data_IF_038414359835
#
_entry.id   IF_038414359835
#
_cell.length_a   1.000
_cell.length_b   1.000
_cell.length_c   1.000
_cell.angle_alpha   90.00
_cell.angle_beta   90.00
_cell.angle_gamma   90.00
#
_symmetry.space_group_name_H-M   'P 1'
#
loop_
_entity.id
_entity.type
_entity.pdbx_description
1 polymer ?
#
# COMPACT_ATOMS: atom_id res chain seq x y z
N UNK A 1 -40.55 -20.38 13.84
CA UNK A 1 -39.57 -21.19 12.84
C UNK A 1 -38.95 -20.16 12.38
N UNK A 2 -37.71 -20.00 12.91
CA UNK A 2 -36.84 -18.88 11.68
C UNK A 2 -36.20 -19.74 10.77
N UNK A 3 -36.61 -19.40 9.70
CA UNK A 3 -35.57 -19.60 8.39
C UNK A 3 -34.17 -19.64 8.54
N UNK A 4 -33.64 -20.61 8.31
CA UNK A 4 -31.89 -20.61 8.31
C UNK A 4 -31.94 -20.88 6.51
N UNK A 5 -31.50 -18.87 6.41
CA UNK A 5 -30.55 -18.73 4.90
C UNK A 5 -28.89 -19.77 5.07
N UNK A 6 -28.89 -20.29 4.93
CA UNK A 6 -27.91 -21.16 4.94
C UNK A 6 -26.93 -20.45 3.97
N UNK A 7 -25.89 -19.27 4.27
CA UNK A 7 -25.08 -18.81 2.89
C UNK A 7 -23.73 -20.22 2.26
N UNK A 8 -24.61 -20.21 1.47
CA UNK A 8 -23.39 -21.74 0.61
C UNK A 8 -22.17 -20.95 0.27
N UNK A 9 -21.50 -21.65 1.27
CA UNK A 9 -19.62 -21.71 0.96
C UNK A 9 -19.62 -22.09 -0.87
N UNK A 10 -18.51 -21.17 -1.44
CA UNK A 10 -18.11 -20.80 -2.69
C UNK A 10 -18.02 -22.37 -3.18
N UNK A 11 -18.45 -23.14 -3.75
CA UNK A 11 -17.89 -24.52 -3.93
C UNK A 11 -17.02 -24.40 -4.94
N UNK A 12 -15.81 -24.74 -4.78
CA UNK A 12 -14.41 -24.92 -5.49
C UNK A 12 -14.51 -25.31 -6.76
N UNK A 13 -14.29 -25.43 -7.90
CA UNK A 13 -14.49 -26.08 -8.79
C UNK A 13 -13.56 -26.78 -9.37
N UNK A 14 -14.03 -28.00 -9.56
CA UNK A 14 -13.32 -29.38 -10.01
C UNK A 14 -11.99 -29.67 -11.09
N UNK A 15 -10.95 -29.12 -10.22
CA UNK A 15 -9.94 -29.00 -11.38
C UNK A 15 -8.61 -28.23 -10.56
N UNK A 16 -8.61 -27.94 -9.25
CA UNK A 16 -8.29 -27.03 -8.66
C UNK A 16 -7.11 -28.47 -8.00
N UNK A 17 -5.36 -27.92 -7.83
CA UNK A 17 -4.53 -28.54 -7.55
C UNK A 17 -5.06 -29.20 -5.67
N UNK A 18 -4.58 -30.15 -5.06
CA UNK A 18 -4.87 -31.01 -4.49
C UNK A 18 -4.29 -30.37 -3.60
N UNK A 19 -5.23 -29.37 -1.75
CA UNK A 19 -4.87 -28.65 -0.98
C UNK A 19 -3.73 -29.18 -0.26
N UNK A 20 -2.25 -28.97 -0.26
CA UNK A 20 -1.26 -29.28 0.02
C UNK A 20 -1.94 -28.74 1.64
N UNK A 21 -1.14 -29.71 2.95
CA UNK A 21 -1.06 -29.27 4.01
C UNK A 21 -0.29 -27.90 4.13
N UNK A 22 -1.10 -26.62 4.30
CA UNK A 22 -0.20 -25.29 4.23
C UNK A 22 1.26 -25.25 4.93
N UNK A 23 1.18 -26.69 6.24
CA UNK A 23 2.65 -26.97 6.62
C UNK A 23 3.93 -27.05 6.40
N UNK A 24 3.67 -27.51 4.68
CA UNK A 24 5.20 -27.96 4.08
C UNK A 24 4.83 -26.70 2.43
N UNK A 25 3.71 -25.91 2.82
CA UNK A 25 4.10 -24.65 1.54
C UNK A 25 5.04 -23.87 2.03
N UNK A 26 5.37 -23.69 3.64
CA UNK A 26 5.80 -22.54 3.79
C UNK A 26 7.03 -22.82 4.79
N UNK A 27 7.75 -22.18 4.83
CA UNK A 27 9.43 -22.52 5.66
C UNK A 27 8.57 -22.42 7.28
N UNK A 28 7.92 -21.60 7.69
CA UNK A 28 7.87 -21.58 9.46
C UNK A 28 7.66 -22.63 10.24
N UNK A 29 7.87 -22.99 11.44
CA UNK A 29 8.17 -23.70 12.39
C UNK A 29 6.84 -24.44 12.55
N UNK A 30 7.26 -25.82 12.54
CA UNK A 30 5.43 -26.33 12.98
C UNK A 30 5.23 -26.94 14.38
N UNK A 31 5.64 -26.26 15.12
CA UNK A 31 5.45 -26.16 16.64
C UNK A 31 4.94 -24.85 17.33
N UNK A 32 4.67 -24.04 16.01
CA UNK A 32 3.88 -22.85 16.13
C UNK A 32 2.78 -22.56 15.23
N UNK A 33 1.52 -22.29 15.65
CA UNK A 33 0.10 -21.63 14.68
C UNK A 33 0.39 -20.48 14.13
N UNK A 34 1.65 -20.26 13.07
CA UNK A 34 1.20 -19.02 12.79
C UNK A 34 0.19 -18.61 12.09
N UNK A 35 -0.31 -17.18 12.45
CA UNK A 35 -1.56 -16.86 11.91
C UNK A 35 -1.55 -15.36 11.46
N UNK A 36 -0.60 -14.97 11.70
CA UNK A 36 -0.38 -13.31 11.47
C UNK A 36 0.72 -12.91 10.50
N UNK A 37 -0.25 -13.36 9.42
CA UNK A 37 0.95 -12.53 7.94
C UNK A 37 0.72 -11.31 8.17
N UNK A 38 -0.41 -10.18 9.00
CA UNK A 38 -0.92 -8.88 8.96
C UNK A 38 0.73 -8.27 9.63
N UNK A 39 1.05 -8.87 10.42
CA UNK A 39 2.65 -7.85 11.14
C UNK A 39 3.45 -8.52 9.97
N UNK A 40 4.20 -9.58 9.52
CA UNK A 40 5.64 -9.32 8.56
C UNK A 40 5.28 -10.48 7.44
N UNK A 41 4.42 -11.39 7.44
CA UNK A 41 4.09 -12.58 5.96
C UNK A 41 5.04 -13.15 6.43
N UNK A 42 4.32 -14.43 6.32
CA UNK A 42 5.61 -15.86 5.81
C UNK A 42 5.64 -15.63 4.18
N UNK A 43 6.98 -16.26 3.79
CA UNK A 43 6.88 -16.73 2.14
C UNK A 43 6.58 -18.12 1.70
N UNK A 44 5.66 -18.71 0.47
CA UNK A 44 5.68 -19.59 0.59
C UNK A 44 6.84 -20.33 -0.27
N UNK A 45 7.64 -21.55 -0.24
CA UNK A 45 8.51 -22.29 -0.55
C UNK A 45 9.12 -21.60 -1.92
N UNK A 46 8.07 -21.68 -2.80
CA UNK A 46 8.61 -20.98 -4.38
C UNK A 46 8.62 -19.99 -4.55
N UNK A 47 7.95 -19.13 -3.55
CA UNK A 47 8.41 -17.38 -3.72
C UNK A 47 9.77 -17.56 -2.95
N UNK A 48 9.90 -18.19 -1.81
CA UNK A 48 11.43 -17.90 -1.25
C UNK A 48 12.64 -18.14 -2.04
N UNK A 49 12.38 -19.39 -2.34
CA UNK A 49 13.20 -19.92 -3.41
C UNK A 49 13.88 -19.03 -4.91
N UNK A 50 12.47 -18.66 -5.37
CA UNK A 50 12.90 -17.78 -6.10
C UNK A 50 13.60 -16.24 -6.05
N UNK A 51 13.07 -15.66 -4.74
CA UNK A 51 13.82 -14.44 -3.71
C UNK A 51 15.68 -14.96 -4.11
N UNK A 52 15.95 -16.15 -3.63
CA UNK A 52 17.33 -16.61 -3.25
C UNK A 52 18.28 -16.73 -4.76
N UNK A 53 17.23 -17.21 -5.81
CA UNK A 53 17.59 -17.51 -7.09
C UNK A 53 17.72 -15.55 -7.74
N UNK A 54 17.26 -14.67 -7.94
CA UNK A 54 17.39 -13.53 -8.17
C UNK A 54 18.54 -13.05 -7.02
N UNK A 55 18.94 -13.21 -6.18
CA UNK A 55 19.69 -12.60 -5.06
C UNK A 55 21.42 -13.50 -5.65
N UNK A 56 21.53 -14.58 -6.08
CA UNK A 56 22.70 -15.10 -6.35
C UNK A 56 23.11 -14.68 -7.91
N UNK A 57 22.02 -14.26 -8.63
CA UNK A 57 22.04 -13.72 -10.15
C UNK A 57 22.65 -12.43 -9.79
N UNK A 58 22.07 -11.72 -8.47
CA UNK A 58 22.89 -10.44 -8.58
C UNK A 58 24.20 -10.14 -8.12
N UNK A 59 24.58 -11.27 -7.02
CA UNK A 59 26.10 -11.66 -6.73
C UNK A 59 27.03 -12.39 -7.92
N UNK A 60 25.91 -12.90 -8.76
CA UNK A 60 26.97 -13.17 -9.81
C UNK A 60 27.63 -12.05 -10.66
N UNK A 61 27.04 -11.14 -11.38
CA UNK A 61 27.32 -9.96 -11.58
C UNK A 61 26.82 -8.61 -11.15
N UNK A 62 26.89 -8.21 -10.44
CA UNK A 62 26.48 -6.70 -9.95
C UNK A 62 25.88 -5.49 -10.93
N UNK A 63 27.16 -5.37 -11.80
CA UNK A 63 26.88 -4.29 -12.34
C UNK A 63 25.95 -4.01 -13.59
N UNK A 64 26.25 -5.19 -13.95
CA UNK A 64 25.31 -5.91 -15.12
C UNK A 64 23.91 -6.05 -14.50
N UNK A 65 23.34 -6.44 -13.41
CA UNK A 65 22.43 -6.72 -13.19
C UNK A 65 21.32 -5.40 -12.70
N UNK A 66 22.32 -4.63 -11.56
CA UNK A 66 21.88 -3.60 -11.24
C UNK A 66 21.77 -2.36 -12.46
N UNK A 67 23.27 -2.46 -13.09
CA UNK A 67 23.40 -1.39 -14.12
C UNK A 67 22.70 -1.56 -15.57
N UNK A 68 22.62 -2.54 -15.51
CA UNK A 68 22.11 -2.32 -17.36
C UNK A 68 20.21 -3.67 -17.29
N UNK A 69 20.48 -4.76 -16.45
CA UNK A 69 18.88 -5.52 -16.57
C UNK A 69 17.75 -4.89 -15.42
N UNK A 70 18.13 -3.72 -14.29
CA UNK A 70 17.52 -3.48 -13.17
C UNK A 70 16.04 -2.97 -13.70
N UNK A 71 16.17 -1.74 -14.58
CA UNK A 71 15.14 -1.22 -15.07
C UNK A 71 13.99 -2.11 -15.57
N UNK A 72 14.24 -2.94 -16.65
CA UNK A 72 13.07 -3.98 -17.37
C UNK A 72 13.13 -4.77 -16.50
N UNK A 73 13.74 -5.66 -15.26
CA UNK A 73 12.79 -6.70 -14.61
C UNK A 73 11.99 -5.87 -13.56
N UNK A 74 12.33 -4.60 -13.28
CA UNK A 74 11.26 -3.88 -12.21
C UNK A 74 10.20 -3.75 -13.39
N UNK A 75 10.07 -3.42 -14.79
CA UNK A 75 9.04 -2.73 -15.42
C UNK A 75 8.23 -4.45 -15.87
N UNK A 76 8.94 -5.56 -15.75
CA UNK A 76 8.34 -6.87 -15.71
C UNK A 76 7.49 -7.30 -14.43
N UNK A 77 8.53 -7.49 -13.30
CA UNK A 77 7.43 -7.40 -12.00
C UNK A 77 6.41 -6.23 -11.63
N UNK A 78 6.59 -5.32 -12.11
CA UNK A 78 5.55 -3.55 -12.42
C UNK A 78 4.44 -4.12 -12.97
N UNK A 79 4.44 -4.84 -13.74
CA UNK A 79 3.03 -4.71 -14.93
C UNK A 79 2.02 -6.09 -14.22
N UNK A 80 2.69 -6.99 -13.80
CA UNK A 80 1.56 -8.25 -13.47
C UNK A 80 1.25 -7.78 -11.94
N UNK A 81 1.71 -6.70 -11.30
CA UNK A 81 1.51 -6.23 -10.07
C UNK A 81 0.23 -5.06 -9.92
N UNK A 82 0.78 -4.40 -11.57
CA UNK A 82 -0.27 -3.22 -11.15
C UNK A 82 -1.71 -3.45 -11.87
N UNK A 83 -1.88 -4.72 -12.57
CA UNK A 83 -3.01 -5.37 -12.91
C UNK A 83 -3.68 -6.18 -12.41
N UNK A 84 -2.80 -6.86 -11.32
CA UNK A 84 -3.45 -7.09 -10.29
C UNK A 84 -4.06 -6.37 -9.31
N UNK A 85 -3.79 -4.96 -9.08
CA UNK A 85 -4.51 -3.88 -8.19
C UNK A 85 -5.25 -2.91 -8.58
N UNK A 86 -5.41 -3.11 -10.31
CA UNK A 86 -6.31 -2.84 -11.41
C UNK A 86 -6.05 -1.17 -11.23
N UNK A 87 -4.43 -0.85 -11.69
CA UNK A 87 -4.44 0.46 -12.48
C UNK A 87 -3.11 -0.37 -13.76
N UNK A 88 -2.63 1.27 -14.42
CA UNK A 88 -1.77 1.58 -15.05
C UNK A 88 -0.05 1.09 -14.34
N UNK A 89 0.54 0.47 -14.93
CA UNK A 89 2.14 0.28 -14.92
C UNK A 89 2.96 1.24 -14.73
N UNK A 90 2.19 2.53 -15.27
CA UNK A 90 2.53 3.88 -14.77
C UNK A 90 2.57 4.63 -13.75
N UNK A 91 1.18 4.20 -13.38
CA UNK A 91 0.93 4.95 -12.41
C UNK A 91 1.34 3.82 -10.99
N UNK A 92 1.99 2.71 -10.47
CA UNK A 92 2.57 2.26 -9.78
C UNK A 92 3.90 2.13 -9.69
N UNK A 93 4.60 2.59 -8.34
CA UNK A 93 6.56 2.60 -8.09
C UNK A 93 6.09 1.67 -6.95
N UNK A 94 7.54 0.95 -7.20
CA UNK A 94 8.07 0.12 -5.70
C UNK A 94 8.57 0.80 -5.00
N UNK A 95 8.08 0.75 -3.59
CA UNK A 95 8.56 0.97 -2.13
C UNK A 95 8.92 -0.06 -1.12
N UNK A 96 9.82 0.01 -0.09
CA UNK A 96 10.43 -0.69 0.48
C UNK A 96 9.08 -1.50 1.67
N UNK A 97 8.46 -0.31 2.20
CA UNK A 97 7.22 -1.12 2.28
C UNK A 97 5.67 -0.22 2.46
N UNK A 98 4.73 0.18 2.77
CA UNK A 98 2.99 1.04 3.30
C UNK A 98 4.08 2.17 3.86
N UNK A 99 4.60 2.27 5.16
CA UNK A 99 5.55 3.07 5.60
C UNK A 99 6.48 3.84 4.94
N UNK A 100 6.87 3.56 4.64
CA UNK A 100 8.28 4.24 3.34
C UNK A 100 7.21 5.25 1.94
N UNK A 101 6.13 4.75 1.67
CA UNK A 101 5.56 5.00 1.35
C UNK A 101 4.50 6.27 1.32
N UNK A 102 4.28 6.05 2.67
CA UNK A 102 2.92 7.28 3.39
C UNK A 102 4.12 8.22 4.20
N UNK A 103 5.49 7.87 4.20
CA UNK A 103 6.20 9.14 3.87
C UNK A 103 6.77 10.12 2.92
N UNK A 104 6.70 9.12 2.00
CA UNK A 104 7.02 9.98 -0.06
C UNK A 104 5.73 10.85 0.28
N UNK A 105 4.39 10.26 0.33
CA UNK A 105 3.27 11.22 0.50
C UNK A 105 3.56 12.64 1.43
N UNK A 106 3.12 11.91 2.43
CA UNK A 106 3.34 13.31 3.69
C UNK A 106 3.94 14.43 3.65
N UNK A 107 5.38 13.90 3.46
CA UNK A 107 6.35 14.87 3.03
C UNK A 107 6.52 15.78 1.81
N UNK A 108 5.76 15.28 1.03
CA UNK A 108 5.75 15.85 -0.68
C UNK A 108 4.63 17.08 -0.57
N UNK A 109 3.09 17.17 0.21
CA UNK A 109 2.32 17.73 0.03
C UNK A 109 2.33 18.78 0.66
N UNK A 110 2.44 19.71 0.54
CA UNK A 110 2.73 21.55 0.85
C UNK A 110 1.28 21.61 1.74
N UNK A 111 1.77 21.75 3.44
CA UNK A 111 0.54 22.13 3.80
C UNK A 111 1.36 23.30 4.89
N UNK A 112 0.24 24.41 4.94
CA UNK A 112 0.53 25.52 5.35
C UNK A 112 0.24 25.95 6.60
N UNK A 113 0.55 26.41 7.82
CA UNK A 113 0.42 27.03 8.98
C UNK A 113 -1.42 27.26 9.58
N UNK A 114 -1.81 25.97 10.07
CA UNK A 114 -3.23 25.98 10.43
C UNK A 114 -3.76 24.78 9.23
N UNK A 115 -3.67 24.32 8.81
CA UNK A 115 -4.04 23.12 7.97
C UNK A 115 -4.17 22.21 8.40
N UNK A 116 -5.24 20.76 8.30
CA UNK A 116 -5.46 19.72 8.95
C UNK A 116 -5.14 18.90 8.02
N UNK A 117 -4.59 17.78 8.90
CA UNK A 117 -4.55 16.27 8.14
C UNK A 117 -5.47 16.00 9.28
N UNK A 118 -6.97 14.82 8.31
CA UNK A 118 -7.71 14.24 9.35
C UNK A 118 -7.73 12.57 9.53
N UNK A 119 -7.44 11.95 10.60
CA UNK A 119 -7.66 10.52 10.23
C UNK A 119 -7.96 9.76 11.23
N UNK A 120 -8.34 8.64 11.44
CA UNK A 120 -9.34 7.98 12.72
C UNK A 120 -8.30 7.39 13.64
N UNK A 121 -9.15 6.69 15.06
CA UNK A 121 -8.21 6.46 15.85
C UNK A 121 -7.94 4.65 15.77
N UNK A 122 -8.08 4.27 14.33
CA UNK A 122 -8.18 3.26 13.74
C UNK A 122 -6.41 3.11 13.24
N UNK A 123 -5.98 4.22 13.06
CA UNK A 123 -4.63 4.25 12.07
C UNK A 123 -3.05 3.42 13.08
N UNK A 124 -2.40 2.98 11.52
CA UNK A 124 -1.39 2.10 12.08
C UNK A 124 -0.75 3.22 12.69
N UNK A 125 -0.09 2.93 13.97
CA UNK A 125 0.82 4.18 14.57
C UNK A 125 2.00 4.71 13.84
N UNK A 126 2.78 4.27 12.90
CA UNK A 126 3.87 4.67 12.19
C UNK A 126 3.17 5.87 11.24
N UNK A 127 2.01 5.55 11.05
CA UNK A 127 1.07 6.28 10.08
C UNK A 127 1.11 7.58 10.74
N UNK A 128 0.01 7.39 11.94
CA UNK A 128 -0.36 8.34 12.65
C UNK A 128 1.34 9.25 13.45
N UNK A 129 2.31 8.71 13.48
CA UNK A 129 3.60 9.34 14.09
C UNK A 129 3.72 10.21 12.69
N UNK A 130 4.18 9.58 11.36
CA UNK A 130 4.63 10.39 10.30
C UNK A 130 3.89 11.63 9.72
N UNK A 131 2.30 11.68 9.92
CA UNK A 131 1.41 13.04 9.68
C UNK A 131 1.52 14.16 11.02
N UNK A 132 1.95 13.20 12.22
CA UNK A 132 1.92 14.55 13.40
C UNK A 132 3.53 15.11 13.25
N UNK A 133 4.92 14.10 12.77
CA UNK A 133 5.52 15.15 12.33
C UNK A 133 5.50 15.89 11.46
N UNK A 134 5.06 15.55 10.51
CA UNK A 134 5.06 16.60 8.82
C UNK A 134 4.15 17.66 9.47
N UNK A 135 2.90 17.20 10.19
CA UNK A 135 2.57 18.59 10.21
C UNK A 135 3.36 19.91 11.64
N UNK A 136 3.91 18.53 12.37
CA UNK A 136 4.37 19.87 13.57
C UNK A 136 5.71 20.55 12.86
N UNK A 137 5.55 19.94 12.27
CA UNK A 137 7.08 20.86 11.38
C UNK A 137 6.65 21.91 10.31
N UNK A 138 5.38 22.28 9.90
CA UNK A 138 4.75 23.05 8.97
C UNK A 138 3.61 23.82 9.86
N UNK A 139 3.56 23.74 11.31
CA UNK A 139 2.38 24.88 11.83
C UNK A 139 1.11 23.85 11.25
N UNK A 140 1.20 22.87 10.48
CA UNK A 140 -0.27 22.40 10.59
C UNK A 140 -0.71 21.08 11.87
N UNK A 141 -1.52 20.61 12.12
CA UNK A 141 -2.02 19.71 12.53
C UNK A 141 -2.96 18.43 11.95
N UNK A 142 -2.42 17.46 12.55
CA UNK A 142 -2.90 15.87 12.68
C UNK A 142 -4.46 15.65 13.31
N UNK A 143 -5.48 15.44 13.10
CA UNK A 143 -6.39 15.43 13.69
C UNK A 143 -7.50 14.16 13.70
N UNK A 144 -7.41 13.61 15.00
CA UNK A 144 -8.46 12.00 14.79
C UNK A 144 -9.57 12.10 15.07
N UNK A 145 -10.70 11.41 14.24
CA UNK A 145 -11.63 10.90 14.63
C UNK A 145 -12.00 9.81 15.12
N UNK A 146 -13.11 9.56 16.30
CA UNK A 146 -13.29 8.31 16.62
C UNK A 146 -13.77 7.74 16.13
N UNK A 147 -14.08 6.56 15.98
CA UNK A 147 -14.75 5.44 15.20
C UNK A 147 -15.04 4.30 16.37
N UNK A 148 -16.07 4.00 16.99
CA UNK A 148 -16.65 2.86 17.72
C UNK A 148 -16.66 1.88 17.09
N UNK A 149 -16.04 0.88 17.38
CA UNK A 149 -16.21 -0.56 17.67
C UNK A 149 -17.89 -0.78 17.23
N UNK A 150 -18.19 -1.58 15.93
CA UNK A 150 -19.92 -1.69 15.52
C UNK A 150 -20.92 -1.09 15.31
N UNK A 151 -20.22 0.20 14.27
CA UNK A 151 -21.05 0.94 13.80
C UNK A 151 -21.95 0.51 12.99
N UNK A 152 -23.26 0.73 12.59
CA UNK A 152 -24.19 0.23 12.15
C UNK A 152 -23.93 -0.05 10.64
N UNK A 153 -23.70 0.66 10.00
CA UNK A 153 -23.28 0.44 8.36
C UNK A 153 -21.92 1.40 7.76
N UNK A 154 -21.44 1.13 6.44
CA UNK A 154 -20.47 1.46 6.48
C UNK A 154 -20.56 3.15 5.66
N UNK A 155 -21.67 3.53 5.92
CA UNK A 155 -22.61 4.92 5.52
C UNK A 155 -21.93 5.55 6.90
N UNK A 156 -22.72 4.99 7.74
CA UNK A 156 -22.18 6.09 9.39
C UNK A 156 -21.03 5.67 9.57
N UNK A 157 -20.22 5.01 9.01
CA UNK A 157 -18.75 5.48 9.36
C UNK A 157 -18.17 6.98 8.65
N UNK A 158 -18.45 6.83 6.97
CA UNK A 158 -18.29 8.30 6.44
C UNK A 158 -19.04 9.22 7.07
N UNK A 159 -19.95 9.29 7.78
CA UNK A 159 -20.87 10.53 8.56
C UNK A 159 -19.60 10.89 9.59
N UNK A 160 -19.30 9.65 10.27
CA UNK A 160 -18.60 9.91 11.93
C UNK A 160 -17.21 10.56 11.43
N UNK A 161 -16.63 9.60 10.13
CA UNK A 161 -15.47 10.38 9.30
C UNK A 161 -15.61 11.88 8.93
N UNK A 162 -16.49 12.17 8.33
CA UNK A 162 -17.24 13.79 8.10
C UNK A 162 -17.21 14.42 8.63
N UNK A 163 -17.70 14.08 10.01
CA UNK A 163 -18.24 15.25 11.32
C UNK A 163 -17.03 15.62 11.73
N UNK A 164 -15.43 15.36 11.27
CA UNK A 164 -14.46 16.05 11.70
C UNK A 164 -14.05 17.16 10.66
N UNK A 165 -14.62 17.02 9.34
CA UNK A 165 -13.78 17.74 8.36
C UNK A 165 -14.51 19.01 8.67
N UNK A 166 -13.23 20.10 8.71
CA UNK A 166 -13.31 21.71 8.38
C UNK A 166 -13.04 22.01 7.14
N UNK A 167 -13.27 23.58 7.10
CA UNK A 167 -12.61 24.05 6.28
C UNK A 167 -11.48 24.26 5.88
N UNK A 168 -10.51 23.90 6.75
CA UNK A 168 -9.07 23.55 7.16
C UNK A 168 -8.30 22.40 6.78
N UNK A 169 -9.43 21.68 6.99
CA UNK A 169 -8.88 19.99 6.04
C UNK A 169 -8.25 19.56 4.55
N UNK A 170 -7.29 19.28 4.56
CA UNK A 170 -6.65 19.22 3.41
C UNK A 170 -6.51 17.97 2.93
N UNK A 171 -6.52 16.69 3.98
CA UNK A 171 -5.94 15.56 3.44
C UNK A 171 -6.55 14.85 4.45
N UNK A 172 -7.30 13.29 4.10
CA UNK A 172 -7.76 12.69 4.85
C UNK A 172 -7.00 11.44 4.55
N UNK A 173 -6.82 10.67 5.92
CA UNK A 173 -5.47 9.15 5.80
C UNK A 173 -6.48 8.28 6.61
N UNK A 174 -6.97 7.55 5.98
CA UNK A 174 -7.58 6.35 6.51
C UNK A 174 -7.03 4.98 5.99
N UNK A 175 -7.12 4.26 6.78
CA UNK A 175 -6.52 2.95 6.46
C UNK A 175 -7.78 2.00 5.90
N UNK A 176 -7.06 1.10 4.44
CA UNK A 176 -8.50 0.02 3.61
C UNK A 176 -8.81 -1.04 5.01
N UNK A 177 -7.66 -1.59 5.53
CA UNK A 177 -8.27 -2.16 6.53
C UNK A 177 -7.03 -1.88 7.41
N UNK A 178 -7.97 -1.84 8.90
CA UNK A 178 -7.33 -1.03 10.52
C UNK A 178 -6.30 -2.10 10.67
N UNK A 179 -5.27 -2.05 11.07
CA UNK A 179 -4.14 -2.83 11.82
C UNK A 179 -4.17 -3.26 12.86
N UNK A 180 -5.31 -2.30 14.03
CA UNK A 180 -5.37 -2.93 15.32
C UNK A 180 -6.51 -3.64 15.02
N UNK A 181 -7.41 -3.64 14.35
CA UNK A 181 -9.01 -4.30 14.50
C UNK A 181 -9.30 -4.64 13.54
N UNK A 182 -8.50 -4.95 12.24
CA UNK A 182 -9.58 -5.63 11.08
C UNK A 182 -10.45 -4.86 10.27
N UNK A 183 -11.02 -4.06 10.72
CA UNK A 183 -12.25 -3.71 10.40
C UNK A 183 -11.60 -3.18 8.56
N UNK A 184 -12.65 -3.42 8.09
CA UNK A 184 -12.66 -2.65 6.64
C UNK A 184 -13.40 -1.52 6.01
N UNK A 185 -12.82 -0.16 6.28
CA UNK A 185 -12.99 0.67 5.97
C UNK A 185 -14.05 1.16 4.26
N UNK A 186 -14.88 1.84 4.34
CA UNK A 186 -15.51 2.16 2.81
C UNK A 186 -14.56 3.43 1.64
N UNK A 187 -13.63 2.95 1.64
CA UNK A 187 -12.36 4.07 1.55
C UNK A 187 -12.97 4.59 0.04
N UNK A 188 -13.60 3.75 -0.96
CA UNK A 188 -14.49 4.43 -2.26
C UNK A 188 -14.99 5.43 -2.06
N UNK A 189 -16.23 5.52 -1.12
CA UNK A 189 -17.27 6.59 -0.24
C UNK A 189 -16.53 6.97 0.07
N UNK A 190 -15.19 7.52 0.67
CA UNK A 190 -14.65 8.29 1.33
C UNK A 190 -13.44 9.11 0.14
N UNK A 191 -13.49 8.50 -0.45
CA UNK A 191 -12.57 8.84 -1.43
C UNK A 191 -13.17 9.78 -2.56
N UNK A 192 -14.27 8.91 -2.62
CA UNK A 192 -15.61 10.00 -3.67
C UNK A 192 -16.08 11.27 -2.73
N UNK A 193 -16.02 11.04 -1.83
CA UNK A 193 -16.60 12.20 -1.20
C UNK A 193 -15.48 13.32 -0.46
N UNK A 194 -14.30 13.11 -0.57
CA UNK A 194 -13.11 13.95 -0.42
C UNK A 194 -13.22 14.77 -1.56
N UNK A 195 -13.18 14.38 -3.14
CA UNK A 195 -12.57 14.70 -4.43
C UNK A 195 -13.77 15.13 -4.20
N UNK A 196 -15.24 15.78 -4.11
CA UNK A 196 -15.72 16.37 -4.09
C UNK A 196 -16.02 17.52 -3.22
N UNK A 197 -15.07 17.72 -2.23
CA UNK A 197 -15.04 18.31 -1.00
C UNK A 197 -13.64 19.08 -1.30
N UNK A 198 -12.58 18.73 -2.47
CA UNK A 198 -10.94 19.13 -2.79
C UNK A 198 -10.31 18.72 -1.43
N UNK A 199 -10.24 18.02 -1.16
CA UNK A 199 -9.61 17.57 -0.11
C UNK A 199 -9.42 16.18 -0.61
N UNK A 200 -7.37 16.15 -0.45
CA UNK A 200 -6.73 14.97 -1.16
C UNK A 200 -6.77 13.81 0.33
N UNK A 201 -6.70 12.56 -0.84
CA UNK A 201 -6.67 11.09 0.23
C UNK A 201 -5.33 10.60 0.35
N UNK A 202 -5.25 9.67 1.16
CA UNK A 202 -3.97 9.07 1.49
C UNK A 202 -4.49 7.91 2.02
N UNK A 203 -4.79 6.88 0.77
CA UNK A 203 -4.46 5.18 1.69
C UNK A 203 -3.55 4.55 2.21
N UNK A 204 -3.97 4.03 3.15
CA UNK A 204 -2.99 2.93 3.91
C UNK A 204 -3.80 1.69 3.91
N UNK A 205 -3.16 0.91 2.48
CA UNK A 205 -3.78 -0.13 2.15
C UNK A 205 -2.43 -1.68 2.41
N UNK A 206 -1.72 -1.19 3.71
CA UNK A 206 -1.10 -2.30 4.08
C UNK A 206 -1.23 -3.42 4.15
N UNK A 207 -2.56 -3.56 4.73
CA UNK A 207 -3.64 -5.11 4.89
C UNK A 207 -4.27 -5.64 3.73
N UNK A 208 -4.47 -4.44 2.85
CA UNK A 208 -5.42 -5.02 1.63
C UNK A 208 -5.39 -5.95 0.42
N UNK A 209 -3.92 -5.84 0.05
CA UNK A 209 -3.53 -6.82 -1.02
C UNK A 209 -2.92 -8.21 -0.74
N UNK A 210 -3.83 -9.02 -0.88
CA UNK A 210 -3.88 -10.73 -1.00
C UNK A 210 -5.19 -10.81 0.41
N UNK A 211 -5.74 -9.90 0.83
CA UNK A 211 -6.73 -10.10 1.53
C UNK A 211 -8.33 -9.78 0.91
N UNK A 212 -8.01 -9.05 0.16
CA UNK A 212 -9.43 -8.82 -0.67
C UNK A 212 -9.49 -8.66 -2.28
N UNK A 213 -10.61 -8.35 -3.14
CA UNK A 213 -10.17 -7.82 -4.72
C UNK A 213 -9.80 -6.46 -4.43
N UNK A 214 -8.77 -6.60 -5.18
CA UNK A 214 -8.19 -4.54 -5.03
C UNK A 214 -8.50 -3.97 -6.77
N UNK A 215 -8.96 -3.03 -6.43
CA UNK A 215 -9.17 -2.14 -7.80
C UNK A 215 -8.91 -0.85 -7.58
N UNK A 216 -7.90 -0.06 -7.21
CA UNK A 216 -7.24 0.88 -7.43
C UNK A 216 -8.17 1.67 -7.90
N UNK A 217 -8.26 2.07 -8.98
CA UNK A 217 -9.45 2.60 -10.08
C UNK A 217 -10.27 3.02 -9.36
N UNK A 218 -11.27 1.78 -9.16
CA UNK A 218 -12.64 2.15 -8.22
C UNK A 218 -12.17 2.66 -7.16
N UNK A 219 -11.55 2.38 -6.22
CA UNK A 219 -11.15 3.45 -5.01
C UNK A 219 -11.04 4.45 -4.92
N UNK A 220 -10.28 5.18 -6.09
CA UNK A 220 -9.89 6.41 -6.72
C UNK A 220 -9.52 7.04 -5.81
N UNK A 221 -8.75 7.15 -4.66
CA UNK A 221 -7.76 7.36 -4.14
C UNK A 221 -6.51 8.25 -4.67
N UNK A 222 -6.18 9.23 -4.28
CA UNK A 222 -5.39 10.36 -4.83
C UNK A 222 -3.97 9.41 -4.89
N UNK A 223 -3.68 9.08 -3.62
CA UNK A 223 -2.56 8.20 -3.08
C UNK A 223 -3.21 6.70 -2.79
N UNK A 224 -2.51 5.41 -2.46
CA UNK A 224 -2.84 4.27 -2.02
C UNK A 224 -0.89 4.20 -1.86
N UNK A 225 -0.56 3.22 -0.61
CA UNK A 225 -0.02 2.74 -0.83
C UNK A 225 -0.12 1.13 0.00
N UNK A 226 0.91 -0.08 -0.48
CA UNK A 226 0.46 -1.35 -0.25
C UNK A 226 1.57 -2.31 0.29
N UNK A 227 1.13 -3.14 1.04
CA UNK A 227 2.54 -3.96 0.96
C UNK A 227 2.17 -5.45 0.43
N UNK A 228 3.39 -5.54 -0.21
CA UNK A 228 2.73 -6.92 -0.70
C UNK A 228 3.55 -8.17 0.05
N UNK A 229 4.62 -7.81 0.76
CA UNK A 229 5.31 -9.05 1.77
C UNK A 229 4.30 -9.09 3.25
N UNK A 230 3.31 -8.71 3.08
CA UNK A 230 2.32 -9.35 4.63
C UNK A 230 1.28 -10.21 3.75
N UNK A 231 -0.03 -10.02 3.34
CA UNK A 231 -0.74 -11.03 2.82
C UNK A 231 -0.65 -11.88 1.64
N UNK A 232 -0.15 -10.82 0.76
CA UNK A 232 0.22 -11.29 -0.99
C UNK A 232 1.65 -12.02 -0.75
N UNK A 233 2.16 -12.14 0.61
CA UNK A 233 3.17 -13.09 0.66
C UNK A 233 4.77 -12.90 -0.37
N UNK A 234 4.77 -11.86 -0.96
CA UNK A 234 5.97 -11.39 -1.03
C UNK A 234 7.33 -11.54 -0.09
N UNK A 235 8.41 -11.19 -0.92
CA UNK A 235 9.48 -11.20 0.14
C UNK A 235 9.43 -9.39 1.33
N UNK A 236 10.06 -9.62 2.21
CA UNK A 236 10.33 -8.39 2.86
C UNK A 236 11.24 -7.44 2.51
N UNK A 237 10.35 -6.54 2.33
CA UNK A 237 11.30 -4.94 1.48
C UNK A 237 10.21 -4.44 -0.10
N UNK A 238 9.08 -5.89 -0.26
CA UNK A 238 8.17 -5.39 -1.40
C UNK A 238 7.38 -4.69 -0.63
N UNK A 239 6.50 -3.51 -1.22
CA UNK A 239 5.52 -2.80 -1.11
C UNK A 239 5.62 -1.73 -2.38
N UNK A 240 4.28 -1.15 -2.44
CA UNK A 240 4.24 -0.20 -3.66
C UNK A 240 3.44 1.30 -3.48
N UNK A 241 3.34 2.12 -3.86
CA UNK A 241 2.86 3.31 -3.89
C UNK A 241 2.21 3.78 -5.42
N UNK A 242 1.03 3.74 -5.31
CA UNK A 242 0.53 4.07 -6.16
C UNK A 242 -0.13 5.56 -6.08
N UNK A 243 -0.40 6.09 -7.04
CA UNK A 243 -0.61 8.03 -7.47
C UNK A 243 -1.47 8.24 -8.41
N UNK A 244 -2.41 8.69 -8.36
CA UNK A 244 -3.32 9.00 -9.99
C UNK A 244 -2.42 10.04 -10.71
N UNK A 245 -2.64 9.89 -11.90
CA UNK A 245 -1.93 10.36 -13.10
C UNK A 245 -1.47 12.07 -12.64
N UNK A 246 -2.52 12.74 -12.27
CA UNK A 246 -2.98 14.16 -12.06
C UNK A 246 -2.32 14.58 -10.60
N UNK A 247 -1.76 13.31 -9.63
CA UNK A 247 -1.31 14.05 -8.56
C UNK A 247 0.11 12.84 -8.64
N UNK A 248 0.75 12.82 -9.61
CA UNK A 248 2.17 12.19 -9.65
C UNK A 248 3.25 13.42 -9.30
N UNK A 249 2.90 14.32 -9.62
CA UNK A 249 3.68 15.64 -9.49
C UNK A 249 3.46 16.23 -8.64
N UNK A 250 3.19 16.03 -7.43
CA UNK A 250 2.80 16.31 -6.41
C UNK A 250 4.18 15.88 -5.52
N UNK A 251 4.20 14.32 -5.92
CA UNK A 251 5.02 13.78 -5.00
C UNK A 251 6.64 13.73 -5.56
N UNK A 252 7.68 13.94 -4.09
CA UNK A 252 8.83 14.15 -4.11
C UNK A 252 9.87 12.72 -3.95
N UNK A 253 10.62 12.29 -4.23
CA UNK A 253 11.34 11.20 -3.13
C UNK A 253 12.02 11.49 -2.10
N UNK A 254 12.22 10.74 -0.85
CA UNK A 254 12.70 10.79 0.34
C UNK A 254 14.48 11.09 -0.19
N UNK A 255 14.22 9.86 -1.31
CA UNK A 255 16.66 10.04 -1.75
C UNK A 255 16.19 10.73 -2.92
N UNK A 256 16.83 11.70 -3.35
CA UNK A 256 17.30 12.18 -4.38
C UNK A 256 18.15 11.18 -5.30
N UNK A 257 18.01 10.60 -6.23
CA UNK A 257 19.05 9.86 -7.21
C UNK A 257 19.19 10.54 -8.18
N UNK A 258 19.45 9.34 -9.52
CA UNK A 258 19.87 9.57 -10.82
C UNK A 258 18.44 9.43 -11.45
N UNK A 259 17.39 9.22 -10.41
CA UNK A 259 15.70 9.62 -11.61
C UNK A 259 15.30 11.59 -11.47
N UNK A 260 16.77 11.73 -10.82
CA UNK A 260 16.06 13.83 -10.68
C UNK A 260 16.44 14.08 -11.86
N UNK A 261 16.06 14.96 -12.85
CA UNK A 261 16.77 15.28 -14.18
C UNK A 261 17.57 13.94 -14.81
N UNK A 262 17.44 12.93 -15.34
CA UNK A 262 17.64 12.48 -15.94
C UNK A 262 18.14 12.62 -17.43
N UNK A 263 19.27 12.39 -17.44
CA UNK A 263 19.92 12.52 -18.96
C UNK A 263 19.34 11.95 -19.68
N UNK A 264 19.00 10.51 -20.14
CA UNK A 264 17.81 9.66 -20.56
C UNK A 264 16.57 9.63 -19.33
N UNK A 265 15.48 10.14 -19.92
CA UNK A 265 13.97 10.05 -19.49
C UNK A 265 13.73 8.85 -20.05
N UNK A 266 13.21 7.99 -18.59
CA UNK A 266 12.04 7.61 -19.04
C UNK A 266 10.70 7.05 -19.06
N UNK A 267 9.99 5.97 -19.51
CA UNK A 267 8.51 6.47 -19.96
C UNK A 267 7.89 7.27 -19.02
N UNK A 268 8.00 7.11 -17.98
CA UNK A 268 7.42 8.48 -16.89
C UNK A 268 8.39 8.95 -15.63
N UNK A 269 8.05 10.24 -15.52
CA UNK A 269 9.22 10.92 -14.87
C UNK A 269 8.98 10.79 -13.10
N UNK A 270 7.35 10.08 -13.25
CA UNK A 270 7.03 9.60 -11.86
C UNK A 270 7.94 8.42 -11.61
N UNK A 271 7.82 7.02 -12.48
CA UNK A 271 8.87 5.69 -12.85
C UNK A 271 10.34 6.10 -12.14
N UNK A 272 10.90 7.32 -13.14
CA UNK A 272 12.00 7.77 -13.30
C UNK A 272 12.42 7.94 -11.54
N UNK A 273 11.85 8.97 -10.95
CA UNK A 273 12.10 9.47 -9.57
C UNK A 273 12.01 8.43 -8.12
N UNK A 274 11.52 7.39 -8.71
CA UNK A 274 11.56 6.40 -7.66
C UNK A 274 11.64 5.00 -7.75
N UNK A 275 12.03 4.82 -8.83
CA UNK A 275 12.70 3.18 -9.45
C UNK A 275 14.22 2.94 -9.15
N UNK A 276 15.09 4.38 -8.50
CA UNK A 276 16.15 3.91 -8.09
C UNK A 276 16.73 5.20 -7.03
N UNK A 277 16.56 4.07 -5.69
CA UNK A 277 16.52 5.11 -4.06
C UNK A 277 18.08 5.07 -4.02
N UNK A 278 18.94 4.32 -4.58
CA UNK A 278 20.12 4.08 -4.32
C UNK A 278 20.20 2.50 -4.61
N UNK A 279 21.31 1.81 -3.93
CA UNK A 279 21.89 0.84 -3.68
C UNK A 279 21.34 -0.06 -2.96
N UNK A 280 20.27 -0.74 -3.40
CA UNK A 280 19.73 -2.05 -2.68
C UNK A 280 19.36 -3.52 -2.88
N UNK A 281 18.33 -4.35 -1.90
CA UNK A 281 18.57 -5.38 -2.71
C UNK A 281 16.92 -5.32 -3.61
N UNK A 282 16.90 -5.54 -4.37
CA UNK A 282 15.55 -5.63 -5.95
C UNK A 282 15.42 -6.64 -5.71
N UNK A 283 15.56 -7.84 -5.78
CA UNK A 283 15.23 -9.33 -5.53
C UNK A 283 13.75 -9.67 -4.29
N UNK A 284 13.40 -8.76 -4.06
CA UNK A 284 12.62 -8.74 -3.23
C UNK A 284 10.73 -8.25 -3.79
#
# INVERSE_FOLDING_TARGET
MPDETTTAIPTWKAGARPIVPAGDEFLVRRDIAFLNHGSFGARPRPVFETYQRWQRELEAQPVEFLGRRLPALLAEARAPLAAYVGVAPTDLVFVPNATHGMNIIARSLALEPGDEVLGTDHEYGAVERTWRFVCGARGASYRTVSLPLGMSSPEAVVERLWSGVTARTRVIVVSHISSPTALRFPVEAICRRAREAGILTAIDGAHAPGQIDLDLDAVGADFYVGNCHKWLCAPVGSGFLHARPERQALLKPLVVSWGWQPRQPGPSPFIDLFDWIGTDDPAS
#
